data_IF_561317081888
#
_entry.id   IF_561317081888
#
_cell.length_a   1.000
_cell.length_b   1.000
_cell.length_c   1.000
_cell.angle_alpha   90.00
_cell.angle_beta   90.00
_cell.angle_gamma   90.00
#
_symmetry.space_group_name_H-M   'P 1'
#
loop_
_entity.id
_entity.type
_entity.pdbx_description
1 polymer ?
#
# COMPACT_ATOMS: atom_id res chain seq x y z
N UNK A 1 -15.15 26.64 23.86
CA UNK A 1 -13.80 27.06 23.81
C UNK A 1 -14.10 24.67 23.20
N UNK A 2 -13.78 24.73 22.42
CA UNK A 2 -13.25 23.54 21.82
C UNK A 2 -12.76 22.89 22.56
N UNK A 3 -13.32 21.36 22.76
CA UNK A 3 -12.53 20.63 24.09
C UNK A 3 -11.88 19.78 22.90
N UNK A 4 -10.85 20.10 22.07
CA UNK A 4 -9.88 19.21 21.32
C UNK A 4 -9.77 17.59 22.03
N UNK A 5 -10.25 16.87 21.66
CA UNK A 5 -9.79 15.15 22.13
C UNK A 5 -8.75 15.27 21.45
N UNK A 6 -7.34 15.40 22.08
CA UNK A 6 -6.22 15.50 21.51
C UNK A 6 -5.65 13.96 21.07
N UNK A 7 -6.62 13.01 21.80
CA UNK A 7 -6.14 11.47 21.26
C UNK A 7 -6.76 11.02 20.15
N UNK A 8 -8.20 11.75 19.85
CA UNK A 8 -8.93 11.38 18.66
C UNK A 8 -7.66 12.26 17.20
N UNK A 9 -7.58 13.71 17.74
CA UNK A 9 -6.67 14.57 16.75
C UNK A 9 -5.73 13.47 16.37
N UNK A 10 -5.11 13.09 17.34
CA UNK A 10 -3.44 12.40 17.17
C UNK A 10 -3.74 10.89 16.12
N UNK A 11 -5.03 10.40 16.93
CA UNK A 11 -5.65 9.22 15.90
C UNK A 11 -5.81 9.31 14.64
N UNK A 12 -6.16 10.13 13.87
CA UNK A 12 -6.72 10.56 12.82
C UNK A 12 -5.61 11.39 11.90
N UNK A 13 -4.61 12.11 12.45
CA UNK A 13 -3.28 12.36 11.87
C UNK A 13 -2.06 11.22 11.77
N UNK A 14 -2.28 10.55 12.79
CA UNK A 14 -1.57 9.38 11.86
C UNK A 14 -2.20 8.13 10.86
N UNK A 15 -3.29 8.23 11.00
CA UNK A 15 -4.22 7.34 10.26
C UNK A 15 -4.05 7.98 8.98
N UNK A 16 -4.09 9.44 8.71
CA UNK A 16 -3.83 9.77 7.40
C UNK A 16 -2.71 10.06 6.79
N UNK A 17 -1.43 10.41 7.63
CA UNK A 17 -0.11 10.57 7.61
C UNK A 17 0.47 9.02 6.79
N UNK A 18 -0.51 7.94 7.29
CA UNK A 18 -0.07 6.54 6.57
C UNK A 18 -1.05 6.45 5.17
N UNK A 19 -1.67 6.76 5.30
CA UNK A 19 -2.25 7.13 3.71
C UNK A 19 -1.55 7.73 2.82
N UNK A 20 -1.16 8.93 3.43
CA UNK A 20 0.00 9.86 2.51
C UNK A 20 1.31 9.20 2.13
N UNK A 21 1.53 8.01 2.93
CA UNK A 21 3.26 8.00 2.98
C UNK A 21 2.60 6.69 2.25
N UNK A 22 1.88 5.51 2.59
CA UNK A 22 1.63 4.15 1.86
C UNK A 22 1.06 4.47 0.55
N UNK A 23 -0.17 4.54 0.33
CA UNK A 23 -1.11 5.13 -0.51
C UNK A 23 0.23 6.13 -1.56
N UNK A 24 0.59 7.05 -1.47
CA UNK A 24 1.32 7.99 -2.38
C UNK A 24 2.14 6.73 -2.58
N UNK A 25 3.00 6.05 -1.80
CA UNK A 25 4.11 4.91 -2.71
C UNK A 25 3.71 3.91 -3.41
N UNK A 26 2.64 3.52 -2.93
CA UNK A 26 1.74 2.31 -3.89
C UNK A 26 1.51 2.93 -5.33
N UNK A 27 1.24 3.93 -5.23
CA UNK A 27 0.74 4.74 -6.60
C UNK A 27 1.62 4.68 -8.01
N UNK A 28 3.18 5.70 -7.12
CA UNK A 28 3.99 5.59 -8.17
C UNK A 28 4.49 4.27 -8.48
N UNK A 29 4.65 3.69 -7.54
CA UNK A 29 5.73 2.11 -8.06
C UNK A 29 4.36 1.32 -8.72
N UNK A 30 3.08 1.41 -8.78
CA UNK A 30 2.00 0.46 -9.74
C UNK A 30 1.65 0.79 -11.07
N UNK A 31 2.06 2.59 -11.24
CA UNK A 31 2.13 2.93 -12.19
C UNK A 31 3.33 2.60 -12.75
N UNK A 32 4.32 2.70 -12.19
CA UNK A 32 5.59 1.96 -13.13
C UNK A 32 5.36 0.69 -13.28
N UNK A 33 4.83 -0.07 -12.42
CA UNK A 33 4.55 -1.51 -12.70
C UNK A 33 4.08 -1.87 -13.80
N UNK A 34 3.13 -1.32 -13.76
CA UNK A 34 1.58 -1.15 -15.12
C UNK A 34 2.73 -0.72 -16.52
N UNK A 35 3.51 0.22 -16.45
CA UNK A 35 3.70 0.44 -17.51
C UNK A 35 5.65 -0.10 -17.90
N UNK A 36 6.13 -0.83 -17.09
CA UNK A 36 7.40 -1.76 -16.77
C UNK A 36 6.75 -3.09 -17.95
N UNK A 37 5.57 -3.77 -17.60
CA UNK A 37 5.12 -4.44 -18.77
C UNK A 37 5.33 -4.67 -20.20
N UNK A 38 5.50 -3.93 -20.19
CA UNK A 38 5.76 -3.17 -22.26
C UNK A 38 6.99 -2.86 -22.23
N UNK A 39 7.40 -1.89 -21.54
CA UNK A 39 8.65 -1.72 -21.83
C UNK A 39 10.12 -1.87 -20.59
N UNK A 40 11.00 -1.95 -21.32
CA UNK A 40 12.27 -2.60 -20.54
C UNK A 40 12.39 -1.48 -19.43
N UNK A 41 13.02 -0.20 -20.29
CA UNK A 41 13.02 1.09 -19.79
C UNK A 41 12.29 1.17 -18.09
N UNK A 42 10.71 1.25 -18.08
CA UNK A 42 9.94 0.65 -17.31
C UNK A 42 10.15 -0.29 -16.17
N UNK A 43 10.12 -1.74 -16.55
CA UNK A 43 10.39 -2.37 -15.77
C UNK A 43 12.06 -2.25 -14.74
N UNK A 44 13.23 -1.80 -15.68
CA UNK A 44 14.43 -1.46 -14.55
C UNK A 44 14.31 -0.18 -13.87
N UNK A 45 13.45 1.07 -13.95
CA UNK A 45 12.54 1.78 -12.89
C UNK A 45 11.99 1.31 -12.05
N UNK A 46 11.07 0.63 -12.64
CA UNK A 46 10.33 -0.16 -11.30
C UNK A 46 11.17 -1.04 -10.40
N UNK A 47 12.11 -1.24 -10.85
CA UNK A 47 13.13 -2.53 -9.81
C UNK A 47 13.58 -1.23 -9.04
N UNK A 48 14.51 0.04 -9.30
CA UNK A 48 15.07 0.42 -8.71
C UNK A 48 14.26 1.39 -7.83
N UNK A 49 13.17 2.04 -8.03
CA UNK A 49 11.88 2.59 -7.30
C UNK A 49 11.18 1.69 -6.15
N UNK A 50 11.07 0.44 -6.62
CA UNK A 50 10.69 -0.45 -5.37
C UNK A 50 11.70 -0.41 -4.61
N UNK A 51 12.75 -0.31 -4.52
CA UNK A 51 14.17 0.06 -3.03
C UNK A 51 13.20 0.90 -2.40
N UNK A 52 12.95 2.02 -2.41
CA UNK A 52 12.47 3.17 -1.63
C UNK A 52 11.12 3.28 -1.61
N UNK A 53 10.17 2.77 -2.63
CA UNK A 53 8.89 2.74 -1.85
C UNK A 53 8.50 1.44 -1.07
N UNK A 54 8.91 0.53 -1.01
CA UNK A 54 8.85 -1.09 -0.27
C UNK A 54 8.85 -0.14 1.10
N UNK A 55 9.98 0.71 1.64
CA UNK A 55 9.98 0.65 3.17
C UNK A 55 9.25 1.39 3.02
N UNK A 56 8.46 2.42 2.40
CA UNK A 56 7.51 3.65 2.62
C UNK A 56 6.40 2.85 2.86
N UNK A 57 6.19 2.07 2.26
CA UNK A 57 4.53 0.76 2.41
C UNK A 57 4.17 0.45 3.16
N UNK A 58 5.14 -0.35 3.62
CA UNK A 58 5.42 -0.76 5.27
C UNK A 58 5.59 0.39 6.28
N UNK A 59 5.93 1.63 6.33
CA UNK A 59 5.95 2.58 7.13
C UNK A 59 4.46 3.03 7.05
N UNK A 60 3.64 3.22 6.11
CA UNK A 60 2.65 3.66 5.54
C UNK A 60 1.40 2.90 6.42
N UNK A 61 1.53 1.51 6.35
CA UNK A 61 0.65 0.39 6.75
C UNK A 61 0.47 0.56 8.18
N UNK A 62 2.13 0.80 9.06
CA UNK A 62 2.29 1.20 10.03
C UNK A 62 1.63 2.38 10.53
N UNK A 63 1.27 3.27 10.43
CA UNK A 63 1.02 3.89 10.62
C UNK A 63 -0.57 4.29 10.54
N UNK A 64 -1.04 3.70 9.30
CA UNK A 64 -2.84 3.55 9.00
C UNK A 64 -3.17 2.45 10.25
N UNK A 65 -2.33 1.23 11.06
CA UNK A 65 -2.67 0.60 11.80
C UNK A 65 -2.81 1.57 13.33
N UNK A 66 -1.95 1.77 13.22
CA UNK A 66 -1.59 2.73 14.73
C UNK A 66 -2.71 3.94 15.04
N UNK A 67 -2.98 4.70 13.76
CA UNK A 67 -3.90 5.67 13.39
C UNK A 67 -5.08 5.32 13.79
N UNK A 68 -5.57 4.07 12.92
CA UNK A 68 -6.96 3.37 12.90
C UNK A 68 -7.27 2.91 14.46
N UNK A 69 -6.12 2.38 15.38
CA UNK A 69 -6.06 1.34 16.44
C UNK A 69 -6.68 2.87 17.55
N UNK A 70 -6.04 3.72 17.42
CA UNK A 70 -6.28 5.16 18.21
C UNK A 70 -7.80 6.01 17.90
N UNK A 71 -7.86 6.05 16.77
CA UNK A 71 -8.66 7.00 16.40
C UNK A 71 -10.58 6.22 16.45
N UNK A 72 -10.52 4.70 16.15
CA UNK A 72 -11.46 3.69 16.19
C UNK A 72 -11.74 3.16 17.92
N UNK A 73 -10.69 3.50 18.99
CA UNK A 73 -10.79 2.97 20.13
C UNK A 73 -12.15 2.79 21.05
N UNK A 74 -13.05 3.92 20.61
CA UNK A 74 -14.24 3.72 21.61
C UNK A 74 -15.53 3.31 20.54
N UNK A 75 -15.16 2.74 18.73
CA UNK A 75 -16.05 2.24 18.58
C UNK A 75 -16.17 0.57 18.23
N UNK A 76 -17.31 0.12 18.27
CA UNK A 76 -17.22 -1.58 17.94
C UNK A 76 -16.38 -1.62 16.67
N UNK A 77 -16.09 -2.96 16.38
CA UNK A 77 -15.20 -3.89 15.46
C UNK A 77 -15.88 -4.37 14.57
N UNK A 78 -17.31 -3.16 14.03
CA UNK A 78 -18.19 -3.69 13.01
C UNK A 78 -18.13 -2.60 12.22
N UNK A 79 -18.74 -2.38 10.68
CA UNK A 79 -19.47 -1.66 9.84
C UNK A 79 -17.79 -1.34 9.22
N UNK A 80 -17.49 -0.34 9.35
CA UNK A 80 -16.06 0.63 8.45
C UNK A 80 -14.77 0.25 8.99
N UNK A 81 -15.16 0.06 10.78
CA UNK A 81 -14.00 -0.12 11.43
C UNK A 81 -13.32 -1.65 11.29
N UNK A 82 -14.03 -2.62 10.61
CA UNK A 82 -14.20 -3.66 10.43
C UNK A 82 -13.37 -4.49 9.01
N UNK A 83 -13.58 -3.66 8.05
CA UNK A 83 -13.28 -3.32 6.59
C UNK A 83 -11.91 -2.80 7.01
N UNK A 84 -11.69 -1.87 7.49
CA UNK A 84 -10.80 -1.50 7.32
C UNK A 84 -9.56 -2.46 7.86
N UNK A 85 -10.19 -3.49 9.21
CA UNK A 85 -8.79 -3.76 9.39
C UNK A 85 -8.30 -5.07 8.35
N UNK A 86 -9.39 -5.68 7.78
CA UNK A 86 -10.01 -6.78 6.66
C UNK A 86 -8.95 -6.46 5.32
N UNK A 87 -8.91 -4.82 5.32
CA UNK A 87 -8.92 -4.43 3.68
C UNK A 87 -6.90 -4.29 4.49
N UNK A 88 -6.73 -3.84 5.69
CA UNK A 88 -4.97 -4.14 6.35
C UNK A 88 -4.31 -5.21 6.34
N UNK A 89 -5.33 -6.26 6.59
CA UNK A 89 -4.47 -7.56 6.47
C UNK A 89 -4.37 -8.08 5.15
N UNK A 90 -5.08 -7.78 4.33
CA UNK A 90 -5.19 -8.34 2.64
C UNK A 90 -4.25 -7.26 2.04
N UNK A 91 -3.97 -5.75 2.48
CA UNK A 91 -2.35 -5.31 2.12
C UNK A 91 -1.16 -5.59 3.17
N UNK A 92 -1.19 -6.75 3.73
CA UNK A 92 -0.30 -6.93 4.41
C UNK A 92 0.21 -8.44 3.93
N UNK A 93 -0.81 -9.18 3.90
CA UNK A 93 -0.53 -10.23 2.76
C UNK A 93 0.19 -10.31 1.25
N UNK A 94 -0.19 -9.54 0.66
CA UNK A 94 -0.07 -8.70 -0.54
C UNK A 94 1.23 -8.00 -0.43
N UNK A 95 1.76 -7.29 0.45
CA UNK A 95 3.06 -6.71 0.73
C UNK A 95 4.26 -7.89 1.39
N UNK A 96 3.55 -8.80 2.03
CA UNK A 96 4.68 -10.03 1.93
C UNK A 96 4.64 -10.89 0.96
N UNK A 97 3.55 -11.09 -0.10
CA UNK A 97 4.02 -11.74 -1.76
C UNK A 97 4.75 -10.55 -2.58
N UNK A 98 4.58 -9.45 -2.40
CA UNK A 98 6.01 -8.64 -3.21
C UNK A 98 7.34 -8.51 -2.09
N UNK A 99 7.41 -8.68 -1.26
CA UNK A 99 8.70 -8.47 -0.30
C UNK A 99 9.04 -9.60 -0.81
N UNK A 100 8.71 -11.29 -0.33
CA UNK A 100 9.61 -12.11 -0.20
C UNK A 100 9.35 -13.13 -1.23
N UNK A 101 8.49 -12.87 -2.48
CA UNK A 101 8.40 -13.05 -4.03
C UNK A 101 8.98 -12.66 -5.46
N UNK A 102 8.41 -11.45 -5.06
CA UNK A 102 8.94 -11.04 -6.49
C UNK A 102 9.62 -10.10 -6.40
N UNK A 103 10.42 -9.85 -5.21
CA UNK A 103 11.41 -8.63 -5.36
C UNK A 103 12.78 -9.71 -5.06
N UNK A 104 13.05 -11.04 -4.40
CA UNK A 104 14.22 -11.48 -4.91
C UNK A 104 14.11 -12.40 -6.32
N UNK A 105 13.11 -12.15 -6.74
CA UNK A 105 13.00 -12.49 -8.45
C UNK A 105 13.28 -11.56 -9.39
N UNK A 106 12.73 -10.30 -8.58
CA UNK A 106 14.01 -8.94 -9.66
C UNK A 106 15.26 -8.66 -9.55
N UNK A 107 15.39 -9.16 -8.33
CA UNK A 107 16.84 -9.03 -7.70
C UNK A 107 17.71 -10.21 -8.31
N UNK A 108 17.40 -11.42 -8.60
CA UNK A 108 18.25 -12.13 -9.01
C UNK A 108 18.61 -11.98 -10.57
N UNK A 109 17.25 -11.89 -11.33
CA UNK A 109 17.36 -10.71 -12.60
C UNK A 109 18.34 -9.74 -12.49
N UNK A 110 18.34 -8.65 -11.96
CA UNK A 110 18.97 -7.47 -12.16
C UNK A 110 20.30 -8.23 -11.47
N UNK A 111 20.93 -9.11 -11.39
CA UNK A 111 22.02 -9.75 -10.65
C UNK A 111 22.88 -11.07 -12.35
N UNK A 112 21.57 -10.93 -12.80
CA UNK A 112 22.20 -11.86 -13.93
C UNK A 112 22.33 -10.79 -15.21
N UNK A 113 22.42 -9.71 -15.15
CA UNK A 113 22.11 -8.65 -15.97
C UNK A 113 21.00 -8.13 -17.14
N UNK A 114 20.07 -9.21 -17.10
CA UNK A 114 18.56 -9.20 -17.32
C UNK A 114 17.67 -8.46 -17.08
N UNK A 115 17.87 -7.15 -15.87
CA UNK A 115 17.21 -6.11 -15.99
C UNK A 115 16.09 -5.73 -17.23
N UNK A 116 16.78 -5.25 -18.60
CA UNK A 116 16.10 -5.16 -19.26
C UNK A 116 15.40 -5.63 -20.34
N UNK A 117 15.28 -7.25 -19.78
CA UNK A 117 14.29 -7.89 -20.61
C UNK A 117 13.18 -8.08 -19.76
N UNK A 118 11.73 -7.69 -21.02
CA UNK A 118 10.77 -8.04 -20.23
C UNK A 118 10.09 -9.27 -19.23
N UNK A 119 9.16 -9.24 -18.30
CA UNK A 119 9.35 -10.35 -17.09
C UNK A 119 8.33 -10.91 -18.18
N UNK A 120 8.52 -12.63 -17.76
CA UNK A 120 7.84 -13.63 -18.30
C UNK A 120 6.18 -13.37 -18.07
N UNK A 121 5.28 -13.51 -18.91
CA UNK A 121 3.61 -13.03 -18.44
C UNK A 121 3.09 -13.61 -17.63
N UNK A 122 3.68 -14.96 -16.48
CA UNK A 122 3.01 -15.25 -15.49
C UNK A 122 3.45 -14.85 -14.19
N UNK A 123 4.51 -13.81 -14.36
CA UNK A 123 4.63 -13.01 -13.43
C UNK A 123 3.97 -11.54 -13.41
N UNK A 124 3.70 -10.94 -14.66
CA UNK A 124 3.35 -9.85 -15.02
C UNK A 124 2.05 -10.54 -14.76
N UNK A 125 1.41 -10.62 -14.72
CA UNK A 125 -0.32 -11.59 -14.51
C UNK A 125 -0.09 -11.34 -12.74
N UNK A 126 0.72 -12.17 -11.75
CA UNK A 126 0.80 -11.88 -10.59
C UNK A 126 1.27 -10.81 -10.07
N UNK A 127 2.01 -9.80 -10.72
CA UNK A 127 2.07 -8.43 -9.95
C UNK A 127 0.92 -7.98 -10.36
N UNK A 128 0.48 -7.74 -11.50
CA UNK A 128 -0.97 -6.81 -12.21
C UNK A 128 -1.56 -7.47 -10.99
N UNK A 129 -2.34 -8.51 -10.67
CA UNK A 129 -2.73 -9.06 -9.35
C UNK A 129 -2.67 -8.09 -8.49
N UNK A 130 -1.77 -8.34 -7.69
CA UNK A 130 -0.90 -7.27 -6.46
C UNK A 130 -1.24 -6.07 -6.56
N UNK A 131 -1.06 -5.12 -7.83
CA UNK A 131 -1.07 -3.88 -8.33
C UNK A 131 -2.63 -3.32 -8.17
N UNK A 132 -3.73 -4.33 -8.71
CA UNK A 132 -5.22 -4.10 -8.47
C UNK A 132 -5.22 -4.19 -7.38
N UNK A 133 -4.89 -5.50 -6.46
CA UNK A 133 -5.30 -5.88 -5.16
C UNK A 133 -4.86 -4.47 -3.92
N UNK A 134 -4.02 -4.04 -4.09
CA UNK A 134 -2.79 -2.71 -3.52
C UNK A 134 -3.92 -1.46 -4.17
N UNK A 135 -4.28 -0.89 -4.81
CA UNK A 135 -4.73 0.07 -5.24
C UNK A 135 -6.32 0.28 -5.25
N UNK A 136 -7.40 -0.82 -4.90
CA UNK A 136 -8.42 -0.81 -4.49
C UNK A 136 -8.20 -1.09 -2.85
N UNK A 137 -7.40 -1.62 -2.12
CA UNK A 137 -7.23 -1.54 -0.84
C UNK A 137 -7.02 -0.44 -0.34
N UNK A 138 -5.81 0.58 -0.95
CA UNK A 138 -5.39 1.71 -0.36
C UNK A 138 -6.23 3.05 -0.56
N UNK A 139 -7.07 3.17 -1.93
CA UNK A 139 -7.91 3.91 -2.24
C UNK A 139 -9.09 3.97 -1.78
N UNK A 140 -9.25 2.28 -1.54
CA UNK A 140 -10.63 2.44 -1.15
C UNK A 140 -10.98 2.37 0.78
N UNK A 141 -9.61 1.83 1.07
CA UNK A 141 -9.62 2.15 2.71
C UNK A 141 -9.60 3.84 2.80
N UNK A 142 -8.79 5.10 1.85
CA UNK A 142 -9.14 6.72 1.91
C UNK A 142 -10.80 7.00 2.02
N UNK A 143 -11.02 6.03 1.10
CA UNK A 143 -12.48 6.50 0.87
C UNK A 143 -13.46 6.23 1.65
N UNK A 144 -13.10 4.88 2.27
CA UNK A 144 -14.10 4.94 3.72
C UNK A 144 -13.52 5.42 4.41
N UNK A 145 -12.74 5.80 5.24
CA UNK A 145 -12.29 6.87 6.34
C UNK A 145 -13.01 8.43 5.54
N UNK A 146 -13.07 9.24 4.64
CA UNK A 146 -13.68 9.91 4.34
C UNK A 146 -15.62 9.62 4.71
N UNK A 147 -15.81 8.31 3.71
CA UNK A 147 -17.49 8.22 4.25
C UNK A 147 -17.60 7.69 5.77
N UNK A 148 -16.50 7.25 6.74
CA UNK A 148 -16.72 7.57 7.92
C UNK A 148 -17.01 8.54 8.73
N UNK A 149 -15.99 9.76 8.25
CA UNK A 149 -15.74 11.19 8.88
C UNK A 149 -17.19 12.11 8.38
N UNK A 150 -17.95 11.69 7.43
CA UNK A 150 -19.03 12.42 7.05
C UNK A 150 -20.24 12.08 7.74
N UNK A 151 -20.37 10.77 8.21
CA UNK A 151 -21.71 10.43 9.17
C UNK A 151 -20.73 9.32 10.19
N UNK A 152 -20.31 10.19 10.71
CA UNK A 152 -19.98 10.33 12.10
C UNK A 152 -21.03 11.54 12.98
#
# INVERSE_FOLDING_TARGET
MFSINLLDTIGLFLFIAGFVIGLGAVTVIDIHGFLGRKSSYWTEATTRTHKVTKPMIWAGIFLTIIGGLIFYRMESLAGIPLIHAVIVIALILNGYFLSFKVSPFLLKREKEGKSGELLPQSWQNKIMVSLIVSDVGWWGGLALLVVYLLNR
#
